data_IF_734233642555
#
_entry.id   IF_734233642555
#
_cell.length_a   1.000
_cell.length_b   1.000
_cell.length_c   1.000
_cell.angle_alpha   90.00
_cell.angle_beta   90.00
_cell.angle_gamma   90.00
#
_symmetry.space_group_name_H-M   'P 1'
#
loop_
_entity.id
_entity.type
_entity.pdbx_description
1 polymer ?
#
# COMPACT_ATOMS: atom_id res chain seq x y z
N UNK A 1 -16.79 -26.89 6.91
CA UNK A 1 -17.37 -25.62 6.70
C UNK A 1 -16.27 -25.69 5.30
N UNK A 2 -15.67 -24.84 4.10
CA UNK A 2 -14.85 -25.10 3.40
C UNK A 2 -14.57 -22.93 3.60
N UNK A 3 -13.32 -22.75 3.64
CA UNK A 3 -12.63 -21.74 3.34
C UNK A 3 -13.43 -20.68 2.54
N UNK A 4 -13.86 -19.40 2.73
CA UNK A 4 -13.88 -18.49 1.99
C UNK A 4 -12.67 -18.25 0.89
N UNK A 5 -13.54 -18.08 -0.39
CA UNK A 5 -13.04 -17.62 -1.88
C UNK A 5 -12.11 -16.89 -1.83
N UNK A 6 -10.35 -16.63 -1.17
CA UNK A 6 -9.41 -16.03 -1.59
C UNK A 6 -9.24 -14.75 -2.42
N UNK A 7 -9.88 -15.32 -3.85
CA UNK A 7 -9.56 -14.46 -5.01
C UNK A 7 -11.17 -14.70 -5.59
N UNK A 8 -11.34 -13.40 -6.11
CA UNK A 8 -12.68 -13.11 -6.80
C UNK A 8 -12.52 -12.89 -8.39
N UNK A 9 -13.20 -13.48 -9.43
CA UNK A 9 -12.82 -12.93 -10.66
C UNK A 9 -13.92 -12.19 -10.93
N UNK A 10 -13.10 -11.03 -11.10
CA UNK A 10 -13.69 -9.42 -11.65
C UNK A 10 -13.08 -9.12 -13.28
N UNK A 11 -14.52 -8.74 -13.92
CA UNK A 11 -14.26 -8.27 -15.07
C UNK A 11 -13.58 -6.91 -15.34
N UNK A 12 -12.76 -6.50 -15.97
CA UNK A 12 -12.09 -5.14 -16.04
C UNK A 12 -13.34 -4.20 -16.95
N UNK A 13 -13.87 -3.78 -16.63
CA UNK A 13 -15.05 -1.96 -16.97
C UNK A 13 -13.99 -1.53 -17.94
N UNK A 14 -13.44 -1.01 -18.04
CA UNK A 14 -12.61 0.41 -18.18
C UNK A 14 -10.71 0.28 -17.68
N UNK A 15 -9.89 0.24 -18.75
CA UNK A 15 -8.66 0.41 -18.89
C UNK A 15 -8.62 1.94 -19.78
N UNK A 16 -8.08 2.89 -18.61
CA UNK A 16 -7.69 4.13 -19.48
C UNK A 16 -6.27 4.94 -19.38
N UNK A 17 -5.95 5.14 -20.44
CA UNK A 17 -4.25 5.92 -20.42
C UNK A 17 -4.63 7.23 -19.29
N UNK A 18 -3.43 7.62 -18.61
CA UNK A 18 -3.66 8.51 -17.20
C UNK A 18 -2.44 9.21 -18.10
N UNK A 19 -0.93 8.85 -17.66
CA UNK A 19 0.31 9.11 -18.34
C UNK A 19 0.55 8.26 -19.54
N UNK A 20 1.82 8.38 -20.14
CA UNK A 20 2.44 7.59 -20.82
C UNK A 20 2.99 6.28 -20.31
N UNK A 21 3.28 6.46 -18.82
CA UNK A 21 3.64 5.25 -18.40
C UNK A 21 2.41 4.79 -17.52
N UNK A 22 1.43 5.28 -17.18
CA UNK A 22 0.32 4.74 -16.51
C UNK A 22 -1.00 4.39 -17.11
N UNK A 23 -1.76 3.28 -16.29
CA UNK A 23 -3.16 3.41 -17.04
C UNK A 23 -3.88 3.21 -15.63
N UNK A 24 -5.31 4.22 -16.30
CA UNK A 24 -6.54 3.25 -14.71
C UNK A 24 -7.16 2.25 -15.02
N UNK A 25 -7.54 1.50 -14.04
CA UNK A 25 -8.02 0.12 -14.48
C UNK A 25 -9.26 0.19 -13.51
N UNK A 26 -10.74 0.12 -13.71
CA UNK A 26 -11.53 0.37 -13.62
C UNK A 26 -12.14 -0.98 -13.49
N UNK A 27 -13.01 -1.82 -12.24
CA UNK A 27 -13.32 -3.03 -12.54
C UNK A 27 -14.67 -2.91 -12.47
N UNK A 28 -15.68 -4.09 -12.72
CA UNK A 28 -17.29 -4.02 -12.37
C UNK A 28 -17.40 -5.22 -11.60
N UNK A 29 -18.23 -4.65 -10.46
CA UNK A 29 -18.30 -5.78 -9.13
C UNK A 29 -20.01 -6.26 -9.01
N UNK A 30 -20.04 -7.21 -9.19
CA UNK A 30 -21.25 -7.71 -9.51
C UNK A 30 -22.10 -7.89 -7.87
N UNK A 31 -23.15 -7.63 -8.20
CA UNK A 31 -24.33 -7.12 -7.04
C UNK A 31 -23.90 -8.03 -6.01
N UNK A 32 -23.63 -9.27 -6.01
CA UNK A 32 -23.45 -10.41 -5.24
C UNK A 32 -22.21 -10.26 -4.09
N UNK A 33 -21.27 -9.77 -5.21
CA UNK A 33 -19.79 -9.22 -4.66
C UNK A 33 -19.61 -7.63 -3.91
N UNK A 34 -20.67 -6.82 -4.22
CA UNK A 34 -20.44 -5.35 -3.48
C UNK A 34 -19.83 -5.59 -1.61
N UNK A 35 -21.29 -6.11 -1.01
CA UNK A 35 -20.18 -6.56 0.81
C UNK A 35 -18.83 -6.74 0.56
N UNK A 36 -18.07 -7.70 -0.19
CA UNK A 36 -17.35 -8.17 -0.45
C UNK A 36 -16.16 -7.17 -0.81
N UNK A 37 -16.75 -6.16 -1.79
CA UNK A 37 -15.49 -5.09 -2.28
C UNK A 37 -16.03 -3.61 -1.74
N UNK A 38 -16.71 -3.66 -0.75
CA UNK A 38 -16.88 -2.32 0.18
C UNK A 38 -15.61 -2.18 0.88
N UNK A 39 -14.67 -0.89 -0.18
CA UNK A 39 -14.03 -0.45 0.73
C UNK A 39 -13.57 1.20 1.72
N UNK A 40 -12.26 0.92 2.55
CA UNK A 40 -12.13 2.27 3.40
C UNK A 40 -10.98 3.00 2.41
N UNK A 41 -10.83 4.19 2.39
CA UNK A 41 -10.38 4.95 1.90
C UNK A 41 -8.54 4.91 2.07
N UNK A 42 -7.81 4.86 1.20
CA UNK A 42 -6.19 4.44 1.25
C UNK A 42 -6.05 3.02 1.19
N UNK A 43 -7.28 1.76 1.04
CA UNK A 43 -6.89 0.49 1.13
C UNK A 43 -6.52 0.55 -0.59
N UNK A 44 -6.15 -1.10 -0.66
CA UNK A 44 -5.50 -1.76 -1.76
C UNK A 44 -6.01 -2.56 -2.13
N UNK A 45 -6.12 -3.56 -3.65
CA UNK A 45 -6.39 -4.47 -3.94
C UNK A 45 -5.28 -5.54 -4.28
N UNK A 46 -5.26 -6.60 -4.06
CA UNK A 46 -4.16 -7.55 -4.48
C UNK A 46 -4.80 -8.43 -5.82
N UNK A 47 -4.18 -7.84 -7.38
CA UNK A 47 -4.13 -8.58 -8.73
C UNK A 47 -3.68 -10.04 -8.73
N UNK A 48 -4.22 -11.17 -9.26
CA UNK A 48 -3.61 -11.59 -9.65
C UNK A 48 -3.98 -12.32 -11.11
N UNK A 49 -2.67 -12.83 -11.70
CA UNK A 49 -2.66 -13.42 -13.24
C UNK A 49 -1.45 -14.29 -13.68
N UNK A 50 -1.89 -15.20 -14.68
CA UNK A 50 -0.92 -15.87 -15.03
C UNK A 50 -0.32 -15.51 -16.08
N UNK A 51 1.38 -15.26 -15.77
CA UNK A 51 1.77 -14.36 -17.06
C UNK A 51 2.96 -15.32 -17.49
N UNK A 52 3.12 -15.76 -18.71
CA UNK A 52 4.02 -16.65 -19.22
C UNK A 52 4.14 -18.03 -18.40
N UNK A 53 3.26 -18.40 -18.03
CA UNK A 53 3.00 -19.37 -17.15
C UNK A 53 3.55 -19.29 -15.26
N UNK A 54 3.59 -17.94 -15.29
CA UNK A 54 3.87 -17.71 -13.50
C UNK A 54 2.26 -17.55 -13.40
N UNK A 55 2.44 -18.14 -12.04
CA UNK A 55 1.46 -17.26 -11.36
C UNK A 55 1.97 -15.79 -10.51
N UNK A 56 1.61 -14.49 -10.80
CA UNK A 56 1.82 -13.56 -10.16
C UNK A 56 0.63 -12.79 -9.62
N UNK A 57 1.16 -12.19 -8.45
CA UNK A 57 0.43 -11.60 -7.34
C UNK A 57 0.89 -9.80 -7.42
N UNK A 58 0.04 -8.86 -7.79
CA UNK A 58 0.57 -7.58 -7.18
C UNK A 58 -0.58 -6.84 -6.56
N UNK A 59 -0.24 -6.30 -5.60
CA UNK A 59 -1.14 -4.89 -4.88
C UNK A 59 -1.06 -3.42 -5.34
N UNK A 60 -2.21 -2.79 -5.76
CA UNK A 60 -2.36 -1.79 -6.15
C UNK A 60 -3.63 -0.93 -5.27
N UNK A 61 -3.30 0.56 -4.34
CA UNK A 61 -3.91 0.99 -4.24
C UNK A 61 -5.00 1.28 -5.02
N UNK A 62 -6.27 1.29 -4.10
CA UNK A 62 -7.61 2.07 -4.86
C UNK A 62 -7.17 3.70 -4.85
N UNK A 63 -7.47 4.16 -6.08
CA UNK A 63 -7.49 5.49 -6.36
C UNK A 63 -8.81 6.21 -6.58
N UNK A 64 -10.23 5.66 -5.85
CA UNK A 64 -11.17 6.05 -5.86
C UNK A 64 -11.89 6.76 -4.55
N UNK A 65 -12.57 7.92 -4.13
CA UNK A 65 -12.97 7.80 -2.95
C UNK A 65 -14.15 6.81 -2.74
N UNK A 66 -14.43 6.71 -1.87
CA UNK A 66 -15.55 5.88 -1.32
C UNK A 66 -16.82 5.95 -2.26
N UNK A 67 -17.26 7.16 -2.08
CA UNK A 67 -18.74 7.63 -2.79
C UNK A 67 -18.50 7.82 -4.21
N UNK A 68 -17.31 7.28 -4.82
CA UNK A 68 -17.27 7.53 -5.98
C UNK A 68 -18.17 6.64 -6.99
N UNK A 69 -18.84 5.48 -6.13
CA UNK A 69 -19.41 4.55 -7.02
C UNK A 69 -18.62 3.41 -7.96
N UNK A 70 -17.34 3.70 -7.73
CA UNK A 70 -16.27 3.40 -8.80
C UNK A 70 -15.26 1.95 -7.66
N UNK A 71 -15.12 1.12 -8.18
CA UNK A 71 -14.01 0.13 -7.93
C UNK A 71 -12.84 0.35 -8.59
N UNK A 72 -11.66 1.02 -8.28
CA UNK A 72 -10.15 1.25 -9.45
C UNK A 72 -9.07 1.52 -8.54
N UNK A 73 -7.83 0.85 -10.14
CA UNK A 73 -6.59 1.11 -9.12
C UNK A 73 -5.70 1.48 -10.50
N UNK A 74 -4.97 2.37 -9.81
CA UNK A 74 -4.10 3.34 -10.84
C UNK A 74 -2.69 2.37 -11.31
N UNK A 75 -2.54 1.79 -12.56
CA UNK A 75 -0.94 1.30 -12.38
C UNK A 75 -0.61 1.79 -13.51
N UNK A 76 1.12 2.64 -12.78
CA UNK A 76 2.32 2.63 -13.65
C UNK A 76 3.02 1.69 -13.35
N UNK A 77 3.62 1.72 -15.25
CA UNK A 77 5.02 0.92 -15.68
C UNK A 77 6.28 0.94 -14.56
N UNK A 78 6.71 -0.41 -13.96
CA UNK A 78 8.03 -0.66 -13.18
C UNK A 78 8.86 -0.27 -14.25
N UNK A 79 10.39 -0.31 -14.40
CA UNK A 79 11.32 -0.68 -14.88
C UNK A 79 11.55 -2.30 -14.86
N UNK A 80 11.71 -2.93 -15.61
CA UNK A 80 11.62 -4.65 -15.79
C UNK A 80 10.40 -5.31 -15.17
N UNK A 81 9.20 -4.49 -14.91
CA UNK A 81 8.02 -4.78 -13.85
C UNK A 81 7.25 -5.67 -14.95
N UNK A 82 7.38 -7.27 -14.67
CA UNK A 82 6.20 -8.27 -15.62
C UNK A 82 4.94 -7.52 -14.99
N UNK A 83 4.40 -7.73 -14.26
CA UNK A 83 3.01 -7.85 -14.16
C UNK A 83 2.51 -6.09 -14.36
N UNK A 84 3.58 -5.10 -13.93
CA UNK A 84 2.61 -4.09 -14.40
C UNK A 84 2.96 -3.73 -15.91
N UNK A 85 3.79 -4.14 -16.64
CA UNK A 85 3.96 -3.79 -18.19
C UNK A 85 3.02 -4.22 -18.56
N UNK A 86 2.68 -5.65 -18.50
CA UNK A 86 1.63 -6.49 -18.91
C UNK A 86 0.18 -5.76 -18.78
N UNK A 87 0.07 -5.20 -17.65
CA UNK A 87 -1.16 -4.40 -17.42
C UNK A 87 -1.48 -3.02 -18.53
N UNK A 88 -0.35 -3.11 -18.35
CA UNK A 88 -0.20 -1.18 -19.40
C UNK A 88 -0.02 -1.89 -21.17
N UNK A 89 -0.52 -3.05 -20.61
CA UNK A 89 0.17 -3.47 -22.78
C UNK A 89 -0.69 -4.23 -23.02
N UNK A 90 -1.27 -5.07 -22.44
CA UNK A 90 -2.15 -6.85 -22.94
C UNK A 90 -3.69 -6.15 -22.33
N UNK A 91 -3.62 -5.67 -20.88
CA UNK A 91 -4.89 -5.66 -20.61
C UNK A 91 -6.00 -4.74 -21.07
N UNK A 92 -7.63 -5.35 -21.18
CA UNK A 92 -8.44 -5.12 -22.11
C UNK A 92 -9.41 -4.82 -21.49
N UNK A 93 -10.59 -3.72 -21.63
CA UNK A 93 -11.98 -4.11 -20.88
C UNK A 93 -12.37 -5.48 -21.40
N UNK A 94 -13.08 -6.14 -20.09
CA UNK A 94 -13.70 -7.06 -20.49
C UNK A 94 -13.32 -8.81 -20.45
N UNK A 95 -11.92 -8.30 -20.04
CA UNK A 95 -10.81 -9.19 -19.56
C UNK A 95 -11.16 -9.58 -18.06
N UNK A 96 -11.22 -10.72 -17.80
CA UNK A 96 -11.30 -11.01 -15.98
C UNK A 96 -9.85 -11.21 -15.38
N UNK A 97 -9.42 -10.67 -14.07
CA UNK A 97 -8.66 -10.86 -13.77
C UNK A 97 -9.01 -11.51 -11.78
N UNK A 98 -8.69 -12.36 -11.17
CA UNK A 98 -8.50 -12.85 -10.22
C UNK A 98 -8.02 -11.30 -9.01
N UNK A 99 -9.30 -10.96 -8.18
CA UNK A 99 -9.20 -9.93 -7.20
C UNK A 99 -9.48 -10.39 -5.95
N UNK A 100 -8.46 -9.92 -5.02
CA UNK A 100 -8.96 -9.75 -3.24
C UNK A 100 -9.24 -8.80 -3.12
N UNK A 101 -10.38 -8.93 -1.84
CA UNK A 101 -10.96 -8.23 -1.39
C UNK A 101 -10.25 -7.16 -0.74
N UNK A 102 -10.58 -6.00 -0.33
CA UNK A 102 -10.15 -4.83 -0.55
C UNK A 102 -9.10 -5.13 1.21
N UNK A 103 -8.13 -4.40 1.09
CA UNK A 103 -6.94 -4.48 2.37
C UNK A 103 -5.82 -3.32 2.57
N UNK A 104 -5.66 -3.61 3.66
CA UNK A 104 -4.94 -2.51 3.78
C UNK A 104 -5.10 -1.44 5.07
N UNK A 105 -4.27 -0.60 5.83
CA UNK A 105 -4.62 -0.06 6.66
C UNK A 105 -4.12 2.12 6.97
N UNK A 106 -3.82 1.72 5.47
CA UNK A 106 -3.32 3.60 5.08
C UNK A 106 -4.70 4.39 5.74
N UNK A 107 -5.30 4.61 6.38
CA UNK A 107 -6.21 5.57 6.90
C UNK A 107 -6.28 6.28 8.33
N UNK A 108 -7.08 7.03 8.68
CA UNK A 108 -7.47 7.19 9.63
C UNK A 108 -9.42 7.22 9.70
N UNK A 109 -9.36 6.86 10.61
CA UNK A 109 -11.38 6.96 11.02
C UNK A 109 -11.87 8.31 10.52
N UNK A 110 -12.84 8.12 10.07
CA UNK A 110 -13.29 9.77 9.31
C UNK A 110 -14.37 10.31 10.58
N UNK A 111 -14.50 11.63 10.51
CA UNK A 111 -14.53 12.23 11.69
C UNK A 111 -15.31 13.39 11.07
N UNK A 112 -16.72 13.59 10.42
CA UNK A 112 -17.76 14.59 9.97
C UNK A 112 -17.90 15.31 10.56
N UNK A 113 -17.45 15.50 12.19
CA UNK A 113 -17.65 17.01 13.04
C UNK A 113 -16.15 17.07 13.03
N UNK A 114 -15.57 16.86 12.88
CA UNK A 114 -13.89 17.35 12.84
C UNK A 114 -13.43 18.62 12.04
N UNK A 115 -12.85 19.37 12.26
CA UNK A 115 -12.16 20.37 11.63
C UNK A 115 -10.92 19.84 11.40
N UNK A 116 -10.37 18.99 10.93
CA UNK A 116 -8.88 18.92 10.82
C UNK A 116 -7.83 19.11 9.57
N UNK A 117 -6.85 19.32 9.57
CA UNK A 117 -5.52 19.99 8.54
C UNK A 117 -5.25 18.54 7.98
N UNK A 118 -5.42 17.20 7.21
CA UNK A 118 -4.59 16.58 6.39
C UNK A 118 -3.14 16.89 5.71
N UNK A 119 -2.35 16.27 5.57
CA UNK A 119 -1.22 16.46 5.11
C UNK A 119 -1.06 15.43 3.67
N UNK A 120 -1.05 15.28 2.55
CA UNK A 120 -0.58 14.34 1.18
C UNK A 120 0.56 14.49 0.87
N UNK A 121 1.61 13.60 1.12
CA UNK A 121 3.44 14.39 0.58
C UNK A 121 3.46 12.38 -0.13
N UNK A 122 2.97 13.13 -1.81
CA UNK A 122 2.91 11.80 -2.50
C UNK A 122 4.48 12.01 -3.74
N UNK A 123 4.63 11.20 -4.35
CA UNK A 123 5.25 10.69 -4.78
C UNK A 123 5.43 9.61 -6.14
N UNK A 124 5.39 10.54 -7.82
CA UNK A 124 4.95 9.30 -8.57
C UNK A 124 3.33 9.04 -8.01
N UNK A 125 3.87 7.23 -8.48
CA UNK A 125 2.57 6.67 -7.90
C UNK A 125 1.84 6.06 -6.42
N UNK A 126 2.37 6.88 -5.62
CA UNK A 126 2.49 7.11 -4.43
C UNK A 126 1.01 8.17 -4.29
N UNK A 127 0.44 8.42 -5.24
CA UNK A 127 -0.48 9.58 -5.26
C UNK A 127 -1.71 8.52 -5.57
N UNK A 128 -1.80 7.38 -5.85
CA UNK A 128 -3.13 6.62 -5.98
C UNK A 128 -3.81 6.12 -4.45
N UNK A 129 -3.10 5.87 -3.46
CA UNK A 129 -3.50 6.03 -2.08
C UNK A 129 -3.99 7.25 -1.01
N UNK A 130 -3.20 8.29 -1.52
CA UNK A 130 -3.46 9.55 -1.35
C UNK A 130 -4.58 10.29 -1.81
N UNK A 131 -5.05 10.30 -2.89
CA UNK A 131 -6.02 10.52 -3.82
C UNK A 131 -7.69 9.25 -3.32
N UNK A 132 -7.34 8.55 -2.95
CA UNK A 132 -8.26 7.82 -2.48
C UNK A 132 -8.86 8.09 -1.17
N UNK A 133 -8.40 8.96 -0.13
CA UNK A 133 -8.02 9.46 1.09
C UNK A 133 -8.70 10.97 0.94
N UNK A 134 -7.86 11.48 0.12
CA UNK A 134 -8.11 13.37 0.22
C UNK A 134 -9.65 13.22 -0.67
N UNK A 135 -10.10 12.69 -1.67
CA UNK A 135 -11.57 12.65 -2.19
C UNK A 135 -12.36 12.13 -1.11
N UNK A 136 -12.15 10.91 -0.16
CA UNK A 136 -13.15 10.72 0.87
C UNK A 136 -13.18 11.89 2.21
N UNK A 137 -12.23 12.28 1.93
CA UNK A 137 -12.23 13.25 3.17
C UNK A 137 -12.91 14.46 2.75
N UNK A 138 -12.41 15.32 1.55
CA UNK A 138 -13.03 16.26 1.63
C UNK A 138 -14.49 15.75 0.86
N UNK A 139 -14.99 14.90 0.90
CA UNK A 139 -16.27 14.73 0.71
C UNK A 139 -17.06 14.62 2.18
N UNK A 140 -16.51 13.97 2.70
CA UNK A 140 -17.07 13.29 4.37
C UNK A 140 -16.66 14.03 5.26
N UNK A 141 -15.59 15.44 5.35
CA UNK A 141 -15.24 15.67 6.67
C UNK A 141 -15.30 17.31 6.06
N UNK A 142 -16.65 17.70 6.09
CA UNK A 142 -16.96 19.18 5.30
C UNK A 142 -16.28 20.35 5.96
N UNK A 143 -15.69 20.42 7.09
CA UNK A 143 -14.79 21.01 7.86
C UNK A 143 -13.59 21.23 7.73
N UNK A 144 -12.89 20.02 7.51
CA UNK A 144 -11.58 19.79 7.24
C UNK A 144 -11.26 20.24 5.48
N UNK A 145 -9.93 20.52 5.93
CA UNK A 145 -8.92 20.77 4.65
C UNK A 145 -7.75 19.85 4.21
N UNK A 146 -7.66 19.73 3.16
CA UNK A 146 -6.70 18.98 2.61
C UNK A 146 -5.02 19.68 2.49
N UNK A 147 -3.76 19.18 2.60
CA UNK A 147 -2.81 20.10 1.39
C UNK A 147 -2.41 18.56 0.88
N UNK A 148 -2.03 18.99 -0.27
CA UNK A 148 -1.22 18.02 -1.16
C UNK A 148 0.05 18.41 -1.43
N UNK A 149 1.13 17.89 -1.20
CA UNK A 149 2.50 18.37 -1.73
C UNK A 149 3.09 16.97 -2.49
N UNK A 150 2.91 17.04 -4.02
CA UNK A 150 2.90 16.17 -5.27
C UNK A 150 4.11 16.07 -6.32
N UNK A 151 5.51 15.21 -5.62
CA UNK A 151 6.75 15.24 -6.15
C UNK A 151 6.82 14.28 -7.57
N UNK A 152 6.96 14.52 -9.05
CA UNK A 152 7.10 13.97 -9.85
C UNK A 152 8.36 14.36 -11.07
N UNK A 153 8.43 14.17 -11.71
CA UNK A 153 9.54 14.10 -12.98
C UNK A 153 9.23 15.42 -13.49
N UNK A 154 7.93 15.50 -14.34
CA UNK A 154 7.02 16.74 -14.80
C UNK A 154 5.62 16.44 -15.17
N UNK A 155 4.99 17.39 -15.58
CA UNK A 155 3.79 17.97 -15.85
C UNK A 155 3.03 16.24 -16.70
N UNK A 156 3.86 16.12 -17.76
CA UNK A 156 3.48 14.67 -17.89
C UNK A 156 3.90 13.50 -17.45
N UNK A 157 4.43 13.47 -16.19
CA UNK A 157 4.16 11.98 -15.46
C UNK A 157 3.29 11.60 -14.27
N UNK A 158 2.78 12.91 -14.25
CA UNK A 158 1.83 13.22 -13.67
C UNK A 158 0.61 12.97 -13.35
N UNK A 159 0.41 11.43 -12.38
CA UNK A 159 -0.65 11.17 -12.39
C UNK A 159 -2.10 11.47 -11.96
N UNK A 160 -3.28 11.20 -12.43
CA UNK A 160 -4.31 11.88 -11.97
C UNK A 160 -4.52 13.62 -11.92
N UNK A 161 -3.71 14.04 -13.09
CA UNK A 161 -3.61 15.42 -12.88
C UNK A 161 -4.67 16.21 -13.08
N UNK A 162 -5.48 16.26 -14.26
CA UNK A 162 -6.81 16.30 -14.25
C UNK A 162 -7.97 16.63 -13.31
N UNK A 163 -7.61 15.12 -12.62
CA UNK A 163 -8.65 14.71 -11.55
C UNK A 163 -8.20 15.42 -10.33
N UNK A 164 -7.22 15.64 -9.79
CA UNK A 164 -6.58 16.65 -8.66
C UNK A 164 -6.82 17.77 -9.35
N UNK A 165 -6.97 18.29 -10.41
CA UNK A 165 -7.09 20.32 -10.84
C UNK A 165 -8.86 19.81 -10.28
N UNK A 166 -9.80 19.38 -11.54
CA UNK A 166 -10.97 19.25 -10.95
C UNK A 166 -11.20 19.42 -9.11
N UNK A 167 -10.71 18.28 -8.37
CA UNK A 167 -10.78 18.46 -7.51
C UNK A 167 -10.39 19.58 -6.92
N UNK A 168 -9.78 20.21 -6.90
CA UNK A 168 -9.13 21.89 -6.36
C UNK A 168 -10.19 22.74 -6.85
N UNK A 169 -10.77 22.86 -8.28
CA UNK A 169 -11.83 23.83 -8.90
C UNK A 169 -12.85 23.39 -7.55
N UNK A 170 -13.66 22.12 -7.40
CA UNK A 170 -14.64 22.17 -6.62
C UNK A 170 -14.18 21.85 -4.91
N UNK A 171 -13.01 21.86 -4.36
CA UNK A 171 -13.44 22.44 -2.90
C UNK A 171 -11.84 23.53 -2.67
N UNK A 172 -12.50 24.61 -3.59
CA UNK A 172 -11.34 25.62 -3.54
C UNK A 172 -10.86 26.26 -2.62
N UNK A 173 -11.59 26.47 -0.91
CA UNK A 173 -11.07 26.93 -0.09
C UNK A 173 -9.99 25.89 0.51
N UNK A 174 -10.23 24.50 0.84
CA UNK A 174 -10.26 23.27 1.74
C UNK A 174 -9.16 22.34 1.35
N UNK A 175 -8.48 22.72 -0.32
CA UNK A 175 -7.62 21.84 -1.07
C UNK A 175 -6.41 22.51 -1.13
N UNK A 176 -5.25 22.55 -1.05
CA UNK A 176 -3.95 23.17 -1.00
C UNK A 176 -3.14 21.78 -2.06
N UNK A 177 -2.87 22.48 -3.23
CA UNK A 177 -1.90 21.73 -4.17
C UNK A 177 -0.63 22.48 -4.30
N UNK A 178 0.43 21.98 -4.31
CA UNK A 178 2.25 22.05 -4.13
C UNK A 178 2.37 21.27 -5.38
N UNK A 179 2.55 21.37 -6.57
CA UNK A 179 3.40 20.51 -7.30
C UNK A 179 4.83 20.92 -7.27
N UNK A 180 5.86 19.68 -7.43
CA UNK A 180 7.51 19.83 -7.15
C UNK A 180 7.97 18.56 -8.38
N UNK A 181 8.41 19.49 -9.42
CA UNK A 181 9.03 18.36 -10.30
C UNK A 181 10.69 18.67 -10.38
N UNK A 182 11.02 17.64 -10.71
CA UNK A 182 12.54 16.92 -10.78
C UNK A 182 13.32 17.38 -11.91
N UNK A 183 12.35 17.31 -13.27
CA UNK A 183 13.32 17.49 -14.54
C UNK A 183 12.58 19.01 -15.02
N UNK A 184 11.95 19.63 -14.47
CA UNK A 184 11.31 20.35 -15.23
C UNK A 184 11.81 22.04 -14.48
N UNK A 185 11.97 23.25 -15.35
CA UNK A 185 12.11 24.21 -15.03
C UNK A 185 10.91 24.97 -14.13
N UNK A 186 11.06 25.39 -12.85
CA UNK A 186 9.50 26.28 -12.58
C UNK A 186 10.01 27.16 -11.81
N UNK A 187 9.36 28.44 -11.79
CA UNK A 187 10.47 30.05 -11.47
C UNK A 187 10.62 29.81 -10.47
N UNK A 188 9.21 29.39 -9.35
CA UNK A 188 9.74 29.20 -7.37
C UNK A 188 10.69 28.26 -7.34
N UNK A 189 11.39 28.17 -6.89
CA UNK A 189 12.90 27.45 -6.20
C UNK A 189 12.34 26.28 -5.68
N UNK A 190 11.41 26.73 -4.56
CA UNK A 190 10.29 25.90 -3.65
C UNK A 190 10.15 24.40 -4.36
N UNK A 191 9.16 24.45 -5.61
CA UNK A 191 8.40 23.68 -6.20
C UNK A 191 9.42 22.94 -7.45
N UNK A 192 11.13 23.48 -7.53
CA UNK A 192 11.54 22.69 -8.42
C UNK A 192 12.60 22.00 -7.48
N UNK A 193 12.74 20.75 -8.64
CA UNK A 193 13.69 19.31 -7.48
C UNK A 193 12.90 17.95 -7.04
N UNK A 194 13.65 17.76 -6.16
CA UNK A 194 13.19 16.41 -5.80
C UNK A 194 12.85 16.80 -4.39
N UNK A 195 11.45 15.47 -3.73
CA UNK A 195 10.85 15.63 -2.24
C UNK A 195 11.80 14.99 -1.58
N UNK A 196 13.34 15.83 -1.17
CA UNK A 196 13.76 15.42 0.57
C UNK A 196 13.39 16.19 1.29
N UNK A 197 14.44 15.88 2.18
CA UNK A 197 14.14 16.42 3.91
C UNK A 197 14.13 18.20 3.96
N UNK A 198 15.61 18.48 2.96
CA UNK A 198 15.61 20.13 3.19
C UNK A 198 14.20 20.89 2.48
N UNK A 199 13.69 20.37 1.44
CA UNK A 199 12.76 20.96 0.70
C UNK A 199 11.34 20.65 1.41
N UNK A 200 10.80 19.44 1.88
CA UNK A 200 9.51 19.10 2.61
C UNK A 200 9.69 19.86 4.08
N UNK A 201 10.87 20.31 4.62
CA UNK A 201 11.22 20.84 6.02
C UNK A 201 10.76 22.29 5.62
N UNK A 202 11.31 22.72 4.24
CA UNK A 202 11.20 24.27 3.93
C UNK A 202 9.66 24.58 3.91
N UNK A 203 8.42 23.45 3.06
CA UNK A 203 7.18 23.90 2.91
C UNK A 203 6.45 23.77 4.62
N UNK A 204 7.22 22.72 5.58
CA UNK A 204 6.74 22.91 6.66
C UNK A 204 6.92 23.89 7.09
N UNK A 205 8.32 25.10 7.34
CA UNK A 205 8.44 26.10 7.77
C UNK A 205 7.71 27.07 7.51
N UNK A 206 7.22 27.39 5.88
CA UNK A 206 6.82 28.58 5.45
C UNK A 206 5.11 28.86 5.05
N UNK A 207 4.67 27.30 4.34
CA UNK A 207 3.60 27.31 3.80
C UNK A 207 2.62 26.51 4.26
N UNK A 208 2.82 25.39 5.54
CA UNK A 208 2.10 24.37 6.31
C UNK A 208 2.59 23.85 7.78
N UNK A 209 2.36 24.83 8.40
CA UNK A 209 2.78 24.63 9.64
C UNK A 209 2.61 23.72 10.40
N UNK A 210 3.57 22.90 10.64
CA UNK A 210 3.85 21.77 11.62
C UNK A 210 2.88 21.48 12.74
N UNK A 211 2.31 22.50 13.47
CA UNK A 211 1.55 22.43 14.51
C UNK A 211 -0.25 23.00 14.12
N UNK A 212 -0.35 22.29 12.91
CA UNK A 212 -1.63 22.97 12.03
C UNK A 212 -2.14 21.65 11.35
N UNK A 213 -1.05 20.39 11.39
CA UNK A 213 -1.30 19.16 10.64
C UNK A 213 -1.94 18.14 11.94
N UNK A 214 -2.77 17.23 11.96
CA UNK A 214 -3.43 16.69 12.19
C UNK A 214 -3.08 15.37 12.03
N UNK A 215 -2.87 15.04 10.78
CA UNK A 215 -2.79 13.90 9.90
C UNK A 215 -2.21 13.97 8.89
N UNK A 216 -0.47 13.19 8.46
CA UNK A 216 0.32 13.34 7.74
C UNK A 216 0.28 11.98 6.94
N UNK A 217 0.07 11.76 5.60
CA UNK A 217 0.10 10.64 4.63
C UNK A 217 1.17 10.69 4.02
N UNK A 218 2.39 9.59 3.75
CA UNK A 218 3.17 9.81 2.75
C UNK A 218 3.23 8.25 2.19
N UNK A 219 3.46 8.68 0.99
CA UNK A 219 3.64 7.60 0.23
C UNK A 219 4.22 7.99 -1.11
N UNK A 220 5.56 7.39 -1.90
CA UNK A 220 6.43 7.14 -3.11
C UNK A 220 7.25 6.35 -2.77
N UNK A 221 8.64 7.11 -3.46
CA UNK A 221 9.69 6.61 -3.35
C UNK A 221 10.16 6.19 -2.15
N UNK A 222 10.59 4.85 -2.24
CA UNK A 222 11.29 4.60 -0.81
C UNK A 222 12.39 5.55 0.28
N UNK A 223 12.97 5.92 -0.37
CA UNK A 223 14.19 7.39 -0.02
C UNK A 223 13.41 8.75 0.42
N UNK A 224 12.21 8.83 -0.26
CA UNK A 224 11.15 9.83 -0.08
C UNK A 224 10.01 9.90 1.14
N UNK A 225 9.57 8.64 1.19
CA UNK A 225 8.81 8.15 2.15
C UNK A 225 10.17 8.71 3.79
N UNK A 226 11.34 7.49 3.47
CA UNK A 226 12.30 8.16 4.83
C UNK A 226 12.35 9.70 5.27
N UNK A 227 12.56 10.51 4.09
CA UNK A 227 13.20 11.87 4.14
C UNK A 227 11.86 12.75 4.68
N UNK A 228 10.59 12.51 4.22
CA UNK A 228 9.44 12.70 4.52
C UNK A 228 9.33 12.70 5.87
N UNK A 229 9.10 10.94 6.66
CA UNK A 229 9.60 11.07 7.90
C UNK A 229 10.36 11.90 9.02
N UNK A 230 11.53 12.21 8.68
CA UNK A 230 12.41 12.90 9.34
C UNK A 230 12.31 14.16 8.97
N UNK A 231 12.10 14.49 7.98
CA UNK A 231 11.63 15.83 7.31
C UNK A 231 9.98 16.72 8.82
N UNK A 232 8.76 15.82 9.02
CA UNK A 232 8.14 15.89 9.43
C UNK A 232 8.05 16.00 11.19
N UNK A 233 9.29 14.33 11.36
CA UNK A 233 9.63 14.75 12.97
C UNK A 233 10.42 15.68 13.17
N UNK A 234 11.37 16.44 12.65
CA UNK A 234 12.27 17.50 13.15
C UNK A 234 10.85 18.66 13.32
N UNK A 235 9.88 18.76 12.30
CA UNK A 235 9.40 19.87 12.73
C UNK A 235 8.16 19.78 13.66
N UNK A 236 8.36 18.55 14.38
CA UNK A 236 7.55 18.25 15.53
C UNK A 236 6.24 17.76 15.65
N UNK A 237 5.96 17.14 14.33
CA UNK A 237 4.77 16.00 13.97
C UNK A 237 5.17 14.95 14.90
N UNK A 238 3.54 14.62 15.57
CA UNK A 238 4.39 13.62 16.34
C UNK A 238 3.94 12.46 15.40
N UNK A 239 4.80 11.28 15.85
CA UNK A 239 4.64 9.96 15.25
C UNK A 239 3.30 9.24 14.81
N UNK A 240 2.93 9.31 15.91
CA UNK A 240 1.19 8.73 15.60
C UNK A 240 0.28 9.42 14.61
N UNK A 241 0.61 10.26 14.86
CA UNK A 241 -0.06 11.51 13.31
C UNK A 241 0.70 11.12 12.10
N UNK A 242 1.39 10.12 11.79
CA UNK A 242 2.68 10.20 10.65
C UNK A 242 2.46 8.87 10.39
N UNK A 243 1.44 8.68 8.94
CA UNK A 243 1.07 7.53 8.07
C UNK A 243 2.21 7.05 6.70
N UNK A 244 2.51 5.93 6.88
CA UNK A 244 3.38 6.12 5.53
C UNK A 244 2.97 4.62 5.33
N UNK A 245 3.13 4.45 3.74
CA UNK A 245 2.28 3.58 2.72
C UNK A 245 3.82 3.23 1.74
N UNK A 246 4.56 2.16 1.78
CA UNK A 246 5.65 1.52 0.92
C UNK A 246 4.56 1.15 -0.41
N UNK A 247 5.58 1.17 -1.49
CA UNK A 247 5.74 -0.01 -2.60
C UNK A 247 6.33 -0.84 -2.80
N UNK A 248 7.53 -0.73 -2.12
CA UNK A 248 8.79 -1.68 -2.49
C UNK A 248 9.99 -0.88 -1.41
N UNK A 249 10.79 -1.95 -1.83
CA UNK A 249 12.50 -1.96 -0.56
C UNK A 249 13.22 -1.19 -1.20
N UNK A 250 13.68 -0.31 -0.97
CA UNK A 250 15.04 0.06 -1.27
C UNK A 250 16.00 -0.84 -2.48
N UNK A 251 15.77 -0.13 -3.30
CA UNK A 251 17.05 -1.40 -4.23
C UNK A 251 18.55 -0.72 -3.98
N UNK A 252 19.47 -1.55 -3.04
CA UNK A 252 20.78 -1.57 -3.06
C UNK A 252 21.24 -1.66 -4.35
N UNK A 253 22.14 -1.30 -4.65
CA UNK A 253 22.86 -1.86 -6.48
C UNK A 253 23.24 -2.88 -6.12
N UNK A 254 23.41 -3.43 -4.89
CA UNK A 254 23.46 -5.11 -5.17
C UNK A 254 22.21 -6.13 -4.80
N UNK A 255 21.07 -5.96 -4.47
CA UNK A 255 20.28 -6.48 -4.12
C UNK A 255 19.07 -7.53 -5.51
N UNK A 256 19.32 -6.98 -6.23
CA UNK A 256 18.38 -7.83 -7.29
C UNK A 256 18.29 -9.15 -7.29
N UNK A 257 17.35 -9.79 -6.20
CA UNK A 257 17.37 -11.01 -5.54
C UNK A 257 16.74 -11.04 -4.81
N UNK A 258 15.82 -12.46 -5.10
CA UNK A 258 14.98 -12.73 -3.81
C UNK A 258 15.56 -12.43 -2.59
N UNK A 259 14.55 -12.21 -1.42
CA UNK A 259 14.91 -11.66 0.00
C UNK A 259 15.96 -13.39 0.46
N UNK A 260 17.19 -13.14 0.36
CA UNK A 260 17.54 -14.22 1.18
C UNK A 260 17.46 -14.09 2.94
N UNK A 261 17.04 -15.28 2.92
CA UNK A 261 16.07 -15.60 3.91
C UNK A 261 17.39 -16.88 4.49
N UNK A 262 17.90 -15.82 5.68
CA UNK A 262 18.95 -16.93 6.41
C UNK A 262 18.59 -17.06 7.80
N UNK A 263 18.92 -18.69 7.69
CA UNK A 263 18.95 -19.39 9.65
C UNK A 263 19.30 -18.61 9.90
N UNK A 264 19.04 -18.47 10.99
CA UNK A 264 19.75 -18.04 12.68
C UNK A 264 20.07 -18.99 13.64
N UNK A 265 20.90 -18.97 14.67
CA UNK A 265 20.69 -20.07 15.52
C UNK A 265 19.44 -20.29 16.81
N UNK A 266 18.46 -19.11 16.91
CA UNK A 266 17.49 -19.03 17.30
C UNK A 266 16.56 -19.39 16.92
N UNK A 267 16.52 -20.22 15.78
CA UNK A 267 15.16 -20.59 14.72
C UNK A 267 15.01 -21.88 15.23
N UNK A 268 14.29 -22.29 15.04
CA UNK A 268 13.43 -23.80 15.56
C UNK A 268 14.14 -24.61 14.41
N UNK A 269 14.23 -25.70 14.85
CA UNK A 269 14.95 -26.68 13.72
C UNK A 269 13.79 -27.52 12.89
N UNK A 270 12.92 -27.46 14.00
CA UNK A 270 11.62 -28.24 13.55
C UNK A 270 10.53 -27.41 13.65
N UNK A 271 9.43 -27.13 13.18
CA UNK A 271 8.37 -26.63 13.77
C UNK A 271 7.44 -26.67 13.59
N UNK A 272 6.40 -27.07 14.13
CA UNK A 272 4.58 -27.16 14.11
C UNK A 272 3.99 -26.19 14.01
N UNK A 273 3.33 -25.61 12.77
CA UNK A 273 2.53 -24.62 12.52
C UNK A 273 1.47 -24.62 12.17
N UNK A 274 0.53 -24.06 12.79
CA UNK A 274 -0.63 -24.33 12.71
C UNK A 274 -1.64 -22.89 12.33
N UNK A 275 -1.85 -22.60 10.80
CA UNK A 275 -2.54 -21.70 10.20
C UNK A 275 -3.95 -21.97 10.72
N UNK A 276 -4.66 -20.77 10.97
CA UNK A 276 -6.17 -20.64 11.09
C UNK A 276 -6.51 -19.50 10.17
N UNK A 277 -7.77 -19.88 9.48
CA UNK A 277 -8.25 -18.96 8.33
C UNK A 277 -9.97 -19.52 8.61
N UNK A 278 -10.61 -18.45 8.44
CA UNK A 278 -12.43 -18.77 8.58
C UNK A 278 -12.64 -19.39 9.71
N UNK A 279 -11.65 -19.75 10.32
CA UNK A 279 -12.22 -20.53 11.82
C UNK A 279 -11.95 -21.97 11.87
N UNK A 280 -10.75 -22.26 10.33
CA UNK A 280 -10.52 -23.61 10.14
C UNK A 280 -9.00 -23.75 10.27
N UNK A 281 -8.55 -24.76 10.95
CA UNK A 281 -7.75 -25.17 11.58
C UNK A 281 -6.62 -25.86 10.35
N UNK A 282 -5.43 -25.15 10.14
CA UNK A 282 -4.64 -26.28 8.99
C UNK A 282 -3.03 -26.23 9.54
N UNK A 283 -2.43 -27.75 9.75
CA UNK A 283 -1.31 -28.03 10.35
C UNK A 283 -0.24 -28.33 9.54
N UNK A 284 0.97 -28.18 9.45
CA UNK A 284 2.08 -28.17 8.95
C UNK A 284 3.54 -28.27 9.29
N UNK A 285 4.38 -28.53 9.14
CA UNK A 285 5.65 -28.82 9.45
C UNK A 285 6.62 -27.52 8.85
N UNK A 286 7.48 -27.24 9.62
CA UNK A 286 8.32 -25.92 9.53
C UNK A 286 9.75 -26.51 9.36
N UNK A 287 10.43 -26.48 8.85
CA UNK A 287 12.00 -26.49 8.46
C UNK A 287 12.51 -25.76 8.96
N UNK A 288 14.19 -25.12 9.41
CA UNK A 288 14.69 -24.55 9.50
C UNK A 288 15.38 -23.69 8.03
N UNK A 289 15.36 -24.67 7.23
CA UNK A 289 15.80 -24.36 5.78
C UNK A 289 15.25 -23.84 5.11
N UNK A 290 13.44 -23.72 5.27
CA UNK A 290 12.49 -23.39 4.65
C UNK A 290 13.05 -21.82 4.36
N UNK A 291 12.35 -20.89 3.59
CA UNK A 291 12.70 -19.47 3.17
C UNK A 291 11.81 -18.85 4.17
N UNK A 292 10.38 -19.06 4.32
CA UNK A 292 9.26 -18.10 5.32
C UNK A 292 8.27 -19.11 5.96
N UNK A 293 7.69 -19.22 6.71
CA UNK A 293 6.15 -19.35 7.11
C UNK A 293 5.26 -19.48 6.06
N UNK A 294 5.33 -18.51 5.36
CA UNK A 294 4.47 -18.49 3.63
C UNK A 294 4.80 -19.63 2.70
N UNK A 295 5.87 -19.55 2.48
CA UNK A 295 6.75 -20.43 1.62
C UNK A 295 6.50 -22.10 1.80
N UNK A 296 6.62 -22.48 3.09
CA UNK A 296 6.36 -23.50 3.73
C UNK A 296 4.68 -24.06 3.95
N UNK A 297 3.97 -23.41 4.24
CA UNK A 297 2.47 -22.92 3.69
C UNK A 297 2.16 -23.58 2.63
N UNK A 298 2.66 -22.76 1.67
CA UNK A 298 2.37 -22.80 0.19
C UNK A 298 2.58 -24.07 -0.46
N UNK A 299 4.12 -24.99 0.33
CA UNK A 299 4.52 -25.72 -0.30
C UNK A 299 3.76 -26.94 0.67
N UNK A 300 3.10 -26.64 1.49
CA UNK A 300 2.36 -27.77 2.31
C UNK A 300 0.47 -27.60 1.25
N UNK A 301 0.66 -26.93 0.23
CA UNK A 301 -0.42 -26.97 -0.09
C UNK A 301 -1.97 -25.49 0.09
N UNK A 302 -1.30 -24.96 1.54
CA UNK A 302 -2.24 -24.15 2.05
C UNK A 302 -2.29 -22.53 1.45
N UNK A 303 -3.39 -22.65 0.92
CA UNK A 303 -3.75 -20.87 0.32
C UNK A 303 -4.04 -20.20 1.51
N UNK A 304 -3.31 -19.36 1.64
CA UNK A 304 -2.86 -18.64 2.21
C UNK A 304 -2.78 -16.39 1.90
N UNK A 305 -3.05 -15.57 2.38
CA UNK A 305 -3.35 -14.37 1.61
C UNK A 305 -1.46 -14.12 1.57
N UNK A 306 -0.98 -13.50 0.59
CA UNK A 306 0.16 -12.95 0.32
C UNK A 306 0.34 -12.06 -1.26
N UNK A 307 1.15 -11.09 -1.05
CA UNK A 307 1.30 -10.56 -2.73
C UNK A 307 2.81 -10.23 -2.73
N UNK A 308 3.39 -9.08 -2.14
CA UNK A 308 4.75 -8.38 -2.31
C UNK A 308 5.63 -9.77 -1.96
N UNK A 309 5.69 -10.47 -0.93
CA UNK A 309 6.59 -11.24 -0.69
C UNK A 309 8.28 -10.60 0.15
N UNK A 310 8.16 -9.73 0.21
CA UNK A 310 9.15 -8.34 0.40
C UNK A 310 9.20 -7.58 1.86
N UNK A 311 7.99 -8.11 2.72
CA UNK A 311 7.59 -7.31 4.11
C UNK A 311 6.91 -6.08 3.95
N UNK A 312 6.52 -5.53 2.80
CA UNK A 312 5.99 -4.23 2.12
C UNK A 312 4.47 -4.09 2.23
N UNK A 313 3.49 -5.18 1.69
CA UNK A 313 2.46 -5.20 1.53
C UNK A 313 1.61 -4.87 2.69
N UNK A 314 1.47 -5.61 3.44
CA UNK A 314 1.00 -6.35 4.98
C UNK A 314 -0.22 -7.58 4.52
N UNK A 315 -0.28 -8.27 3.43
CA UNK A 315 -1.05 -9.11 2.81
C UNK A 315 -0.75 -10.00 3.25
N UNK A 316 -0.14 -10.31 3.81
CA UNK A 316 0.46 -11.70 4.34
C UNK A 316 0.46 -11.87 5.96
N UNK A 317 -0.34 -10.82 6.03
CA UNK A 317 -0.36 -10.51 7.59
C UNK A 317 -1.29 -11.37 8.70
N UNK A 318 -0.95 -12.06 9.66
CA UNK A 318 -1.50 -12.73 10.31
C UNK A 318 -0.95 -12.44 12.04
N UNK A 319 -1.72 -13.04 13.08
CA UNK A 319 -1.79 -12.94 14.33
C UNK A 319 -0.61 -14.18 15.05
N UNK A 320 -0.15 -14.14 15.53
CA UNK A 320 0.68 -15.26 16.29
C UNK A 320 -0.03 -15.20 18.07
N UNK A 321 -1.00 -16.42 17.75
CA UNK A 321 -1.06 -15.95 18.86
C UNK A 321 -1.16 -17.44 19.50
N UNK A 322 -0.23 -18.39 19.59
CA UNK A 322 0.72 -19.34 20.24
C UNK A 322 1.99 -19.22 19.85
N UNK A 323 2.93 -19.80 20.62
CA UNK A 323 4.60 -19.67 20.20
C UNK A 323 5.17 -18.50 20.09
N UNK A 324 6.33 -18.26 19.27
CA UNK A 324 6.92 -17.41 18.89
C UNK A 324 7.85 -17.19 17.44
N UNK A 325 7.71 -16.00 16.91
CA UNK A 325 8.15 -16.08 15.67
C UNK A 325 9.23 -14.25 15.85
N UNK A 326 10.31 -14.71 15.04
CA UNK A 326 10.79 -13.83 14.47
C UNK A 326 11.16 -13.37 13.20
N UNK A 327 11.11 -12.09 12.45
CA UNK A 327 10.81 -11.53 11.05
C UNK A 327 12.08 -11.03 10.84
N UNK A 328 12.17 -11.49 9.45
CA UNK A 328 13.37 -11.33 8.76
C UNK A 328 13.38 -9.32 8.38
N UNK A 329 12.13 -8.88 8.07
CA UNK A 329 12.08 -7.50 7.80
C UNK A 329 11.00 -7.41 8.23
N UNK A 330 10.52 -5.93 8.40
CA UNK A 330 8.85 -5.80 8.81
C UNK A 330 9.17 -4.10 7.96
N UNK A 331 8.20 -3.70 6.93
CA UNK A 331 7.85 -2.39 6.60
C UNK A 331 6.62 -1.97 6.18
N UNK A 332 6.04 -2.97 7.11
CA UNK A 332 4.15 -2.75 6.98
C UNK A 332 3.57 -2.74 8.06
N UNK A 333 3.72 -3.28 9.10
CA UNK A 333 3.41 -3.32 10.39
C UNK A 333 4.27 -2.46 10.94
N UNK A 334 3.39 -1.35 12.18
CA UNK A 334 3.70 -0.51 13.36
C UNK A 334 4.17 -1.39 14.33
N UNK A 335 4.72 -0.51 15.67
CA UNK A 335 5.29 -1.07 16.64
C UNK A 335 4.05 -1.63 17.63
N UNK A 336 2.92 -0.89 17.14
CA UNK A 336 1.63 -1.42 18.47
C UNK A 336 1.08 -2.89 17.53
N UNK A 337 1.12 -2.75 16.41
CA UNK A 337 0.73 -4.37 15.78
C UNK A 337 1.90 -4.90 15.87
N UNK A 338 3.28 -5.43 15.89
CA UNK A 338 4.46 -6.16 16.44
C UNK A 338 4.18 -5.96 18.09
N UNK A 339 3.63 -5.53 18.71
CA UNK A 339 3.83 -5.42 19.83
C UNK A 339 2.44 -6.79 20.96
N UNK A 340 1.08 -6.29 19.64
CA UNK A 340 0.14 -6.89 19.37
C UNK A 340 0.53 -8.30 19.18
N UNK A 341 1.83 -8.51 18.80
CA UNK A 341 1.93 -9.91 18.36
C UNK A 341 1.25 -10.37 16.47
N UNK A 342 0.84 -9.47 15.78
CA UNK A 342 1.10 -9.50 14.57
C UNK A 342 2.52 -9.46 13.45
N UNK A 343 2.38 -10.65 12.51
CA UNK A 343 3.87 -11.02 11.64
C UNK A 343 3.35 -10.80 10.39
N UNK A 344 4.19 -10.67 9.66
CA UNK A 344 3.86 -10.96 7.99
C UNK A 344 4.42 -12.39 7.92
N UNK A 345 3.84 -13.49 7.31
CA UNK A 345 4.20 -14.52 7.45
C UNK A 345 5.12 -15.00 5.99
N UNK A 346 5.47 -14.10 5.61
CA UNK A 346 6.30 -13.98 4.34
C UNK A 346 7.66 -13.72 4.39
N UNK A 347 7.92 -13.16 6.16
CA UNK A 347 9.19 -12.97 6.53
C UNK A 347 9.29 -13.65 7.86
N UNK A 348 8.31 -14.49 8.19
CA UNK A 348 8.78 -14.97 9.49
C UNK A 348 9.08 -16.38 9.58
N UNK A 349 10.02 -16.65 10.78
CA UNK A 349 10.30 -17.86 10.76
C UNK A 349 10.17 -18.35 12.97
N UNK A 350 9.97 -19.66 12.82
CA UNK A 350 9.60 -20.23 14.23
C UNK A 350 10.85 -20.05 14.98
N UNK A 351 10.66 -19.24 16.22
CA UNK A 351 11.39 -19.48 17.40
C UNK A 351 11.25 -20.28 18.34
N UNK A 352 9.78 -21.12 18.10
CA UNK A 352 9.80 -22.20 18.63
C UNK A 352 8.68 -23.47 18.29
N UNK A 353 9.60 -24.51 19.12
CA UNK A 353 8.73 -25.34 17.93
C UNK A 353 7.22 -25.92 17.78
N UNK A 354 6.16 -24.92 18.55
CA UNK A 354 4.49 -24.95 17.77
C UNK A 354 4.32 -23.47 18.31
N UNK A 355 3.89 -23.17 17.04
CA UNK A 355 3.39 -21.79 16.49
C UNK A 355 2.06 -21.47 15.57
N UNK A 356 0.92 -21.43 16.00
CA UNK A 356 -0.29 -20.44 15.54
C UNK A 356 -0.31 -19.33 15.05
N UNK A 357 -1.08 -19.04 14.03
CA UNK A 357 -1.14 -17.81 13.61
C UNK A 357 -2.88 -17.89 12.82
N UNK A 358 -3.17 -17.13 13.20
CA UNK A 358 -4.45 -16.49 12.78
C UNK A 358 -4.38 -15.33 11.56
N UNK A 359 -5.05 -15.56 10.74
CA UNK A 359 -5.67 -14.55 9.80
C UNK A 359 -7.16 -13.77 9.41
N UNK A 360 -7.86 -14.41 10.61
CA UNK A 360 -8.61 -14.03 11.36
C UNK A 360 -9.07 -12.72 12.40
N UNK A 361 -7.82 -12.08 12.78
CA UNK A 361 -8.02 -11.04 13.39
C UNK A 361 -6.89 -9.89 12.72
N UNK A 362 -7.97 -9.14 12.63
CA UNK A 362 -7.69 -8.08 11.36
C UNK A 362 -7.51 -6.66 12.51
#
# INVERSE_FOLDING_TARGET
MSASALFHPLRVRAVRPDTPEAVIVTFEVPDHLRPVFGFTQGQYLTLRHAIAGQDLRRSYSICAGVDDGELRVGVRKVRDGVFSNWINEHLKPGDILQVMAPQGRFFVPLAPQAARHHLGIAGGSGITPILSIMKTVLAREPRSRFTLLYGNRSPKSTMFKEEIEDLKDRYLTRLVLHHVFSDEHVDTALHRGVMDRARIGQFLRTLVPAASIDHAFVCGPFQMNDEAEAALLAAGVAQDRIHIERFGIARSAHQVGAVVHAARPEDAELARVTIVRDGLRREFVFRREQPSILDAASAAGLEVPFSCTSGVCGTCRARCVEGAVRMERNFALDRNEVAAGFVLTCQAHPTSEKVVLSFDER
#
